data_IF_813703701915
#
_entry.id   IF_813703701915
#
_cell.length_a   1.000
_cell.length_b   1.000
_cell.length_c   1.000
_cell.angle_alpha   90.00
_cell.angle_beta   90.00
_cell.angle_gamma   90.00
#
_symmetry.space_group_name_H-M   'P 1'
#
loop_
_entity.id
_entity.type
_entity.pdbx_description
1 polymer ?
#
# COMPACT_ATOMS: atom_id res chain seq x y z
N UNK A 1 42.07 35.24 14.12
CA UNK A 1 41.98 35.10 13.29
C UNK A 1 40.29 34.05 14.10
N UNK A 2 39.50 34.38 13.72
CA UNK A 2 37.93 33.47 13.84
C UNK A 2 37.99 32.58 12.69
N UNK A 3 37.82 31.25 12.75
CA UNK A 3 36.92 30.50 11.90
C UNK A 3 36.38 28.91 12.72
N UNK A 4 35.29 29.11 12.29
CA UNK A 4 33.87 28.73 12.64
C UNK A 4 33.56 27.15 12.89
N UNK A 5 32.93 26.51 13.48
CA UNK A 5 32.92 25.42 13.90
C UNK A 5 32.05 24.68 12.28
N UNK A 6 32.62 23.63 12.28
CA UNK A 6 31.95 22.50 11.12
C UNK A 6 30.33 22.56 10.88
N UNK A 7 29.45 23.25 11.00
CA UNK A 7 28.15 22.56 10.64
C UNK A 7 28.09 21.84 9.65
N UNK A 8 27.01 21.36 9.39
CA UNK A 8 26.27 20.27 7.67
C UNK A 8 26.55 19.10 7.84
N UNK A 9 25.19 18.49 8.40
CA UNK A 9 24.50 18.16 7.31
C UNK A 9 24.84 17.82 6.33
N UNK A 10 24.95 15.69 7.02
CA UNK A 10 24.77 14.49 5.83
C UNK A 10 23.59 13.65 6.36
N UNK A 11 22.60 12.95 5.66
CA UNK A 11 21.84 12.49 6.61
C UNK A 11 22.28 10.69 6.47
N UNK A 12 21.58 10.20 7.04
CA UNK A 12 21.81 8.46 7.46
C UNK A 12 21.19 7.95 6.24
N UNK A 13 21.72 7.40 5.18
CA UNK A 13 21.13 6.65 3.93
C UNK A 13 20.34 5.58 4.61
N UNK A 14 19.12 5.83 3.94
CA UNK A 14 18.06 4.27 3.47
C UNK A 14 17.61 3.41 4.86
N UNK A 15 16.41 3.77 5.59
CA UNK A 15 16.20 2.28 6.07
C UNK A 15 15.20 1.51 5.18
N UNK A 16 16.22 0.37 4.89
CA UNK A 16 15.76 -0.53 4.21
C UNK A 16 14.62 -1.91 4.89
N UNK A 17 13.45 -1.47 4.84
CA UNK A 17 12.25 -2.51 5.45
C UNK A 17 12.44 -3.76 4.25
N UNK A 18 12.79 -4.95 4.21
CA UNK A 18 12.64 -5.83 3.29
C UNK A 18 11.46 -6.75 4.35
N UNK A 19 10.33 -7.24 3.40
CA UNK A 19 9.73 -8.00 4.09
C UNK A 19 9.80 -9.18 3.52
N UNK A 20 9.96 -10.09 4.80
CA UNK A 20 9.79 -11.58 4.32
C UNK A 20 9.23 -12.26 3.50
N UNK A 21 9.14 -13.00 2.18
CA UNK A 21 8.51 -13.89 2.30
C UNK A 21 9.36 -15.56 2.09
N UNK A 22 8.72 -16.42 3.31
CA UNK A 22 9.26 -17.62 3.51
C UNK A 22 8.00 -18.44 2.76
N UNK A 23 8.30 -18.98 1.64
CA UNK A 23 7.28 -20.03 0.81
C UNK A 23 7.52 -21.66 0.95
N UNK A 24 7.13 -21.75 2.09
CA UNK A 24 7.12 -23.50 2.61
C UNK A 24 5.95 -24.44 1.37
N UNK A 25 6.60 -25.01 0.79
CA UNK A 25 5.80 -26.13 -0.49
C UNK A 25 5.87 -27.35 0.23
N UNK A 26 4.13 -27.79 0.35
CA UNK A 26 3.91 -28.85 0.97
C UNK A 26 3.32 -29.82 -0.31
N UNK A 27 4.09 -31.20 -0.90
CA UNK A 27 3.44 -31.83 -1.80
C UNK A 27 2.32 -32.87 -0.95
N UNK A 28 0.86 -32.13 -1.78
CA UNK A 28 -0.20 -33.22 -1.50
C UNK A 28 0.02 -34.09 -2.41
N UNK A 29 0.33 -35.51 -1.62
CA UNK A 29 -0.49 -36.24 -2.86
C UNK A 29 -1.40 -37.52 -2.43
N UNK A 30 -2.26 -37.15 -3.09
CA UNK A 30 -3.79 -37.35 -3.17
C UNK A 30 -4.27 -37.62 -4.39
N UNK A 31 -4.38 -38.61 -5.04
CA UNK A 31 -4.48 -39.35 -6.30
C UNK A 31 -5.25 -40.77 -5.72
N UNK A 32 -6.35 -40.98 -6.11
CA UNK A 32 -7.50 -40.24 -7.31
C UNK A 32 -8.62 -41.70 -7.49
N UNK A 33 -10.18 -40.62 -7.14
CA UNK A 33 -10.74 -41.71 -7.70
C UNK A 33 -11.50 -40.56 -8.47
N UNK A 34 -11.23 -40.99 -9.40
CA UNK A 34 -11.55 -40.04 -10.93
C UNK A 34 -13.13 -41.03 -11.73
N UNK A 35 -13.56 -40.60 -11.14
CA UNK A 35 -15.24 -40.71 -12.00
C UNK A 35 -15.04 -39.13 -12.56
N UNK A 36 -15.30 -40.35 -13.76
CA UNK A 36 -15.41 -38.95 -15.07
C UNK A 36 -15.76 -37.43 -14.60
N UNK A 37 -16.12 -36.84 -14.39
CA UNK A 37 -16.85 -35.83 -14.67
C UNK A 37 -17.26 -35.85 -16.38
N UNK A 38 -18.82 -35.69 -16.12
CA UNK A 38 -19.30 -34.98 -16.60
C UNK A 38 -18.99 -34.25 -17.67
N UNK A 39 -19.12 -34.26 -19.06
CA UNK A 39 -18.52 -32.31 -19.58
C UNK A 39 -19.14 -31.94 -19.38
N UNK A 40 -18.81 -30.46 -18.44
CA UNK A 40 -19.70 -29.45 -17.83
C UNK A 40 -20.10 -28.97 -19.67
N UNK A 41 -21.91 -28.31 -19.28
CA UNK A 41 -21.95 -27.80 -20.37
C UNK A 41 -21.22 -26.71 -21.00
N UNK A 42 -21.13 -26.54 -22.33
CA UNK A 42 -20.13 -24.84 -22.37
C UNK A 42 -20.70 -24.12 -22.04
N UNK A 43 -19.51 -23.35 -20.78
CA UNK A 43 -20.34 -22.38 -20.18
C UNK A 43 -20.36 -21.05 -20.56
N UNK A 44 -21.80 -20.72 -20.77
CA UNK A 44 -21.81 -19.48 -21.72
C UNK A 44 -20.58 -18.46 -21.14
N UNK A 45 -20.37 -17.60 -22.73
CA UNK A 45 -19.36 -16.98 -22.51
C UNK A 45 -19.24 -16.37 -21.46
N UNK A 46 -18.16 -16.21 -20.35
CA UNK A 46 -18.38 -15.19 -18.77
C UNK A 46 -17.87 -13.77 -19.90
N UNK A 47 -19.30 -13.15 -19.33
CA UNK A 47 -18.87 -11.38 -19.72
C UNK A 47 -17.62 -11.00 -19.54
N UNK A 48 -16.96 -9.85 -20.24
CA UNK A 48 -16.04 -9.76 -19.58
C UNK A 48 -16.10 -8.88 -18.46
N UNK A 49 -14.83 -8.64 -18.26
CA UNK A 49 -14.68 -8.06 -16.49
C UNK A 49 -15.19 -6.64 -16.79
N UNK A 50 -16.09 -5.89 -15.64
CA UNK A 50 -15.97 -4.24 -16.15
C UNK A 50 -15.06 -3.63 -15.59
N UNK A 51 -15.06 -2.68 -17.01
CA UNK A 51 -13.36 -2.18 -17.50
C UNK A 51 -13.53 -0.68 -16.53
N UNK A 52 -14.26 -0.87 -15.90
CA UNK A 52 -14.75 0.58 -14.62
C UNK A 52 -13.70 0.54 -14.03
N UNK A 53 -12.71 1.61 -13.78
CA UNK A 53 -11.58 1.91 -12.44
C UNK A 53 -12.53 1.48 -11.23
N UNK A 54 -12.11 1.13 -10.43
CA UNK A 54 -12.66 1.26 -8.82
C UNK A 54 -11.97 2.55 -8.56
N UNK A 55 -12.99 3.31 -8.12
CA UNK A 55 -12.95 4.36 -7.37
C UNK A 55 -12.66 3.94 -5.88
N UNK A 56 -11.29 4.31 -4.93
CA UNK A 56 -10.97 3.98 -4.15
C UNK A 56 -10.68 5.22 -3.10
N UNK A 57 -11.59 5.36 -1.35
CA UNK A 57 -11.27 6.57 -1.05
C UNK A 57 -10.18 6.12 0.18
N UNK A 58 -8.87 7.02 0.00
CA UNK A 58 -7.85 7.20 0.42
C UNK A 58 -8.24 7.80 1.86
N UNK A 59 -8.05 7.16 3.40
CA UNK A 59 -7.66 7.73 4.32
C UNK A 59 -6.54 7.87 5.17
N UNK A 60 -6.05 9.01 6.18
CA UNK A 60 -5.09 8.68 6.81
C UNK A 60 -5.28 10.20 7.95
N UNK A 61 -4.38 10.27 9.12
CA UNK A 61 -3.60 11.24 9.81
C UNK A 61 -2.81 11.85 9.70
N UNK A 62 -2.22 13.25 9.69
CA UNK A 62 -1.05 13.49 9.54
C UNK A 62 -0.77 14.16 10.58
N UNK A 63 0.67 13.66 11.13
CA UNK A 63 1.25 14.13 12.46
C UNK A 63 2.31 14.98 12.57
N UNK A 64 2.73 15.78 13.64
CA UNK A 64 4.21 16.14 13.74
C UNK A 64 5.43 14.31 13.76
N UNK A 65 6.51 14.73 13.18
CA UNK A 65 7.23 14.01 13.51
C UNK A 65 7.83 13.80 14.61
N UNK A 66 8.01 14.88 15.37
CA UNK A 66 8.82 15.42 16.99
C UNK A 66 8.26 15.16 18.12
N UNK A 67 6.77 15.84 17.94
CA UNK A 67 5.77 15.33 18.84
C UNK A 67 4.39 14.24 18.87
N UNK A 68 4.24 14.20 17.53
CA UNK A 68 2.92 13.25 17.61
C UNK A 68 1.45 13.59 16.91
N UNK A 69 1.76 15.34 17.62
CA UNK A 69 0.74 16.08 17.66
C UNK A 69 -0.22 16.24 16.12
N UNK A 70 -1.32 15.80 16.02
CA UNK A 70 -2.12 15.99 14.57
C UNK A 70 -2.00 17.35 14.23
N UNK A 71 -1.77 17.33 12.91
CA UNK A 71 -1.53 18.74 12.03
C UNK A 71 -2.80 19.27 11.26
N UNK A 72 -3.36 20.34 11.66
CA UNK A 72 -4.66 20.54 10.84
C UNK A 72 -3.89 21.65 9.79
N UNK A 73 -4.97 21.72 8.77
CA UNK A 73 -4.58 22.53 7.48
C UNK A 73 -3.62 22.15 6.26
N UNK A 74 -3.21 20.91 6.65
CA UNK A 74 -2.15 20.21 5.75
C UNK A 74 -3.00 19.97 4.13
N UNK A 75 -2.13 20.41 3.39
CA UNK A 75 -2.80 19.85 2.27
C UNK A 75 -1.78 18.60 1.15
N UNK A 76 -2.88 17.70 1.19
CA UNK A 76 -2.83 16.60 0.81
C UNK A 76 -2.98 15.95 -0.68
N UNK A 77 -2.15 16.19 -1.56
CA UNK A 77 -2.02 15.77 -3.08
C UNK A 77 -1.57 14.03 -3.56
N UNK A 78 -3.15 13.83 -4.38
CA UNK A 78 -2.66 12.49 -4.72
C UNK A 78 -3.17 12.50 -6.28
N UNK A 79 -1.99 12.53 -7.25
CA UNK A 79 -2.84 12.31 -8.49
C UNK A 79 -3.69 13.59 -8.83
N UNK A 80 -3.29 14.55 -8.24
CA UNK A 80 -3.95 16.09 -9.21
C UNK A 80 -5.22 16.32 -7.83
N UNK A 81 -5.40 15.71 -7.11
CA UNK A 81 -6.73 15.51 -6.16
C UNK A 81 -6.10 16.19 -4.73
N UNK A 82 -6.65 16.83 -4.10
CA UNK A 82 -6.20 18.28 -3.18
C UNK A 82 -7.15 17.91 -2.01
N UNK A 83 -6.48 17.19 -0.57
CA UNK A 83 -7.62 17.07 0.35
C UNK A 83 -7.18 18.45 1.62
N UNK A 84 -7.62 18.78 2.55
CA UNK A 84 -7.04 19.37 3.35
C UNK A 84 -7.25 18.77 4.95
N UNK A 85 -6.08 18.89 5.98
CA UNK A 85 -6.31 18.12 7.12
C UNK A 85 -7.25 18.90 7.54
N UNK A 86 -8.21 18.01 8.30
CA UNK A 86 -8.73 18.97 9.49
C UNK A 86 -7.96 19.12 10.88
N UNK A 87 -9.13 19.17 11.99
CA UNK A 87 -8.64 20.03 13.21
C UNK A 87 -7.64 18.51 13.97
N UNK A 88 -7.82 17.36 13.67
CA UNK A 88 -7.29 16.20 14.50
C UNK A 88 -6.55 15.22 13.39
N UNK A 89 -6.24 16.10 12.19
CA UNK A 89 -5.59 15.73 11.20
C UNK A 89 -5.57 14.66 9.94
N UNK A 90 -7.19 14.65 9.93
CA UNK A 90 -7.72 13.48 9.31
C UNK A 90 -7.58 13.98 7.62
N UNK A 91 -7.75 13.27 6.98
CA UNK A 91 -7.98 13.46 5.39
C UNK A 91 -8.41 12.39 4.36
#
# INVERSE_FOLDING_TARGET
MAEQPVDDSMAPLMSMVMAVLMLSILPSMLQGSTTPSPPLPSDPPIPPPPTTPLLANLYGVVTDSQSGDPISGVSVTVNGSIAITDNIGYY
#
